data_IF_722869905961
#
_entry.id   IF_722869905961
#
_cell.length_a   1.000
_cell.length_b   1.000
_cell.length_c   1.000
_cell.angle_alpha   90.00
_cell.angle_beta   90.00
_cell.angle_gamma   90.00
#
_symmetry.space_group_name_H-M   'P 1'
#
loop_
_entity.id
_entity.type
_entity.pdbx_description
1 polymer ?
#
# COMPACT_ATOMS: atom_id res chain seq x y z
N UNK A 1 -3.98 -27.83 71.23
CA UNK A 1 -5.51 -27.88 71.29
C UNK A 1 -6.11 -28.89 70.54
N UNK A 2 -6.01 -29.90 71.23
CA UNK A 2 -7.07 -30.96 71.79
C UNK A 2 -8.46 -30.77 71.44
N UNK A 3 -8.76 -31.59 71.31
CA UNK A 3 -10.26 -32.52 71.39
C UNK A 3 -10.82 -32.71 69.83
N UNK A 4 -11.40 -34.09 69.58
CA UNK A 4 -12.08 -34.83 70.06
C UNK A 4 -13.61 -35.55 70.25
N UNK A 5 -13.54 -36.47 69.63
CA UNK A 5 -15.13 -37.13 69.79
C UNK A 5 -16.14 -36.45 70.08
N UNK A 6 -17.36 -37.37 69.07
CA UNK A 6 -17.75 -39.06 69.73
C UNK A 6 -18.53 -39.29 68.86
N UNK A 7 -18.35 -41.05 69.44
CA UNK A 7 -19.38 -42.21 68.60
C UNK A 7 -20.35 -42.00 69.27
N UNK A 8 -21.77 -42.57 68.86
CA UNK A 8 -22.70 -42.92 69.21
C UNK A 8 -22.98 -44.37 68.57
N UNK A 9 -23.13 -45.70 69.74
CA UNK A 9 -23.51 -47.20 69.39
C UNK A 9 -24.22 -47.33 70.41
N UNK A 10 -25.58 -47.81 70.40
CA UNK A 10 -26.58 -48.84 70.86
C UNK A 10 -27.20 -48.90 71.28
N UNK A 11 -28.52 -49.40 71.78
CA UNK A 11 -28.49 -50.91 71.97
C UNK A 11 -29.58 -51.61 71.72
N UNK A 12 -29.82 -52.88 71.22
CA UNK A 12 -30.84 -54.29 71.82
C UNK A 12 -32.00 -54.06 71.87
N UNK A 13 -32.80 -55.23 71.79
CA UNK A 13 -32.49 -56.32 72.02
C UNK A 13 -34.22 -57.33 71.17
N UNK A 14 -33.60 -59.15 71.24
CA UNK A 14 -34.25 -59.97 71.44
C UNK A 14 -35.75 -60.23 70.46
N UNK A 15 -36.00 -61.45 70.29
CA UNK A 15 -35.63 -62.88 70.10
C UNK A 15 -37.28 -63.67 69.76
N UNK A 16 -36.74 -64.40 68.47
CA UNK A 16 -37.34 -65.83 68.60
C UNK A 16 -39.05 -66.01 68.40
N UNK A 17 -39.23 -66.29 66.80
CA UNK A 17 -40.35 -67.49 66.51
C UNK A 17 -40.30 -68.52 65.64
N UNK A 18 -39.89 -69.57 65.81
CA UNK A 18 -39.82 -70.51 64.67
C UNK A 18 -41.18 -71.31 63.93
N UNK A 19 -41.05 -72.34 62.72
CA UNK A 19 -42.04 -72.85 62.00
C UNK A 19 -42.61 -72.14 61.07
N UNK A 20 -42.33 -73.22 59.67
CA UNK A 20 -43.52 -73.01 58.34
C UNK A 20 -43.08 -73.08 56.96
N UNK A 21 -42.59 -74.40 56.97
CA UNK A 21 -42.46 -75.24 56.21
C UNK A 21 -42.95 -74.38 54.89
N UNK A 22 -42.43 -74.38 53.50
CA UNK A 22 -42.55 -74.62 52.24
C UNK A 22 -41.70 -75.09 50.86
N UNK A 23 -41.29 -75.75 50.19
CA UNK A 23 -40.03 -76.28 49.08
C UNK A 23 -41.03 -75.08 47.94
N UNK A 24 -39.93 -74.27 47.55
CA UNK A 24 -39.62 -74.14 46.55
C UNK A 24 -38.43 -73.58 45.83
N UNK A 25 -37.51 -74.80 45.43
CA UNK A 25 -36.41 -73.59 44.48
C UNK A 25 -36.28 -72.63 44.13
N UNK A 26 -35.65 -71.53 43.90
CA UNK A 26 -35.56 -70.49 43.41
C UNK A 26 -34.04 -71.18 42.67
N UNK A 27 -34.57 -71.54 41.12
CA UNK A 27 -33.53 -71.88 39.92
C UNK A 27 -32.54 -70.60 40.67
N UNK A 28 -31.08 -70.44 40.82
CA UNK A 28 -30.30 -69.72 40.83
C UNK A 28 -29.99 -69.90 38.60
N UNK A 29 -31.04 -68.92 38.07
CA UNK A 29 -30.43 -68.85 36.68
C UNK A 29 -29.17 -68.09 37.45
N UNK A 30 -28.03 -68.56 36.77
CA UNK A 30 -26.43 -67.62 36.83
C UNK A 30 -27.27 -66.77 35.46
N UNK A 31 -27.35 -65.63 35.94
CA UNK A 31 -27.65 -64.57 34.72
C UNK A 31 -26.00 -64.74 33.94
N UNK A 32 -25.36 -65.37 33.51
CA UNK A 32 -24.33 -64.89 33.02
C UNK A 32 -24.55 -63.51 32.08
N UNK A 33 -24.57 -62.48 31.87
CA UNK A 33 -24.35 -61.38 31.23
C UNK A 33 -24.15 -61.74 29.68
N UNK A 34 -24.91 -62.23 29.05
CA UNK A 34 -24.78 -62.89 27.88
C UNK A 34 -23.99 -61.93 27.10
N UNK A 35 -23.14 -61.04 26.86
CA UNK A 35 -22.50 -60.17 25.98
C UNK A 35 -23.00 -60.19 24.31
N UNK A 36 -24.16 -61.16 24.00
CA UNK A 36 -24.06 -61.26 22.82
C UNK A 36 -25.27 -59.98 22.06
N UNK A 37 -24.27 -58.83 21.87
CA UNK A 37 -25.05 -57.78 21.10
C UNK A 37 -24.96 -56.47 21.71
N UNK A 38 -24.23 -55.93 22.51
CA UNK A 38 -23.53 -54.78 22.96
C UNK A 38 -22.69 -54.07 22.12
N UNK A 39 -23.07 -52.90 21.86
CA UNK A 39 -22.42 -51.79 20.82
C UNK A 39 -20.82 -51.27 21.58
N UNK A 40 -19.70 -51.16 20.96
CA UNK A 40 -19.07 -50.44 21.24
C UNK A 40 -18.82 -49.06 22.32
N UNK A 41 -20.10 -47.99 21.86
CA UNK A 41 -20.56 -46.80 22.10
C UNK A 41 -21.54 -47.23 23.03
N UNK A 42 -21.82 -48.31 23.77
CA UNK A 42 -22.93 -48.68 25.00
C UNK A 42 -21.81 -48.26 25.95
N UNK A 43 -20.73 -48.60 26.18
CA UNK A 43 -19.86 -48.48 26.79
C UNK A 43 -18.65 -47.34 27.28
N UNK A 44 -18.26 -47.07 25.63
CA UNK A 44 -17.62 -46.20 25.34
C UNK A 44 -18.42 -44.61 24.61
N UNK A 45 -19.23 -44.08 25.30
CA UNK A 45 -20.10 -43.19 24.83
C UNK A 45 -19.27 -42.09 24.97
N UNK A 46 -18.03 -41.91 25.47
CA UNK A 46 -17.34 -40.42 25.68
C UNK A 46 -16.33 -39.89 24.29
N UNK A 47 -16.40 -41.16 23.62
CA UNK A 47 -16.09 -41.25 21.91
C UNK A 47 -17.08 -40.26 20.69
N UNK A 48 -17.98 -40.21 21.47
CA UNK A 48 -19.22 -39.59 20.52
C UNK A 48 -19.82 -38.14 21.00
N UNK A 49 -18.95 -37.44 22.17
CA UNK A 49 -19.39 -36.11 23.02
C UNK A 49 -19.35 -35.07 22.27
N UNK A 50 -18.15 -34.92 21.54
CA UNK A 50 -17.96 -33.66 20.66
C UNK A 50 -18.27 -33.00 19.59
N UNK A 51 -18.68 -31.57 19.33
CA UNK A 51 -18.67 -30.71 18.42
C UNK A 51 -19.02 -31.67 16.87
N UNK A 52 -17.61 -31.83 16.04
CA UNK A 52 -17.43 -33.22 15.38
C UNK A 52 -16.89 -34.29 15.33
N UNK A 53 -17.85 -35.57 14.93
CA UNK A 53 -17.56 -36.42 14.82
C UNK A 53 -17.19 -37.31 13.80
N UNK A 54 -16.06 -38.11 14.26
CA UNK A 54 -15.55 -39.07 12.40
C UNK A 54 -16.72 -39.47 12.09
N UNK A 55 -17.03 -39.66 10.91
CA UNK A 55 -18.55 -40.40 10.68
C UNK A 55 -18.51 -41.99 10.74
N UNK A 56 -17.37 -42.56 10.99
CA UNK A 56 -16.83 -43.77 10.98
C UNK A 56 -17.41 -44.46 12.65
N UNK A 57 -17.16 -43.58 13.61
CA UNK A 57 -18.12 -43.34 15.02
C UNK A 57 -19.73 -43.74 15.34
N UNK A 58 -20.16 -42.90 14.40
CA UNK A 58 -21.79 -43.22 13.97
C UNK A 58 -22.35 -44.21 13.95
N UNK A 59 -21.41 -45.39 13.59
CA UNK A 59 -21.77 -46.69 13.23
C UNK A 59 -20.87 -47.69 14.56
N UNK A 60 -21.36 -48.15 15.35
CA UNK A 60 -20.68 -49.18 16.38
C UNK A 60 -20.22 -50.24 15.99
N UNK A 61 -20.83 -50.90 15.17
CA UNK A 61 -19.63 -51.81 14.50
C UNK A 61 -19.02 -51.98 13.63
N UNK A 62 -18.49 -50.27 13.24
CA UNK A 62 -17.56 -49.63 12.22
C UNK A 62 -16.11 -49.91 13.22
N UNK A 63 -15.93 -49.65 14.23
CA UNK A 63 -14.76 -49.74 15.35
C UNK A 63 -13.75 -50.84 14.44
N UNK A 64 -14.30 -52.11 14.37
CA UNK A 64 -13.39 -53.13 14.16
C UNK A 64 -12.62 -52.58 12.74
N UNK A 65 -13.33 -51.71 12.01
CA UNK A 65 -12.39 -51.30 10.84
C UNK A 65 -10.60 -50.60 11.41
N UNK A 66 -11.17 -49.95 12.20
CA UNK A 66 -9.57 -49.35 12.52
C UNK A 66 -8.80 -50.08 13.81
N UNK A 67 -9.56 -50.95 14.97
CA UNK A 67 -9.27 -51.18 15.49
C UNK A 67 -9.00 -53.05 15.27
N UNK A 68 -7.91 -53.61 16.15
CA UNK A 68 -7.89 -54.91 15.75
C UNK A 68 -8.03 -55.58 17.44
N UNK A 69 -8.92 -56.86 17.37
CA UNK A 69 -8.98 -57.60 18.72
C UNK A 69 -7.70 -58.12 19.13
N UNK A 70 -7.00 -57.38 20.11
CA UNK A 70 -5.80 -58.21 21.02
C UNK A 70 -6.20 -59.43 21.95
N UNK A 71 -7.29 -58.86 22.97
CA UNK A 71 -7.49 -59.77 23.90
C UNK A 71 -8.65 -59.69 24.21
N UNK A 72 -9.42 -61.04 23.72
CA UNK A 72 -11.06 -60.91 23.61
C UNK A 72 -11.70 -61.36 25.22
N UNK A 73 -10.83 -61.75 26.63
CA UNK A 73 -11.00 -61.95 27.39
C UNK A 73 -11.40 -60.73 28.27
N UNK A 74 -10.39 -59.76 27.65
CA UNK A 74 -10.09 -58.37 28.49
C UNK A 74 -11.00 -57.37 27.54
N UNK A 75 -11.65 -57.75 26.59
CA UNK A 75 -12.22 -56.36 25.39
C UNK A 75 -11.18 -55.47 24.92
N UNK A 76 -10.01 -56.10 25.00
CA UNK A 76 -8.71 -54.91 24.63
C UNK A 76 -8.57 -55.00 23.06
N UNK A 77 -8.49 -53.76 22.59
CA UNK A 77 -8.11 -53.53 21.21
C UNK A 77 -7.00 -52.54 20.83
N UNK A 78 -6.01 -53.37 19.92
CA UNK A 78 -4.95 -52.58 19.50
C UNK A 78 -5.49 -50.95 19.00
N UNK A 79 -4.86 -49.93 18.95
CA UNK A 79 -5.03 -48.77 17.43
C UNK A 79 -4.05 -48.89 16.93
N UNK A 80 -5.05 -49.28 15.72
CA UNK A 80 -4.11 -49.58 14.32
C UNK A 80 -4.04 -51.20 14.59
N UNK A 81 -5.00 -51.76 13.29
CA UNK A 81 -4.67 -53.35 12.72
C UNK A 81 -3.16 -53.35 12.47
N UNK A 82 -2.73 -54.24 13.28
CA UNK A 82 -1.01 -53.66 12.98
C UNK A 82 -0.45 -54.59 11.70
N UNK A 83 -1.40 -54.69 10.37
CA UNK A 83 -0.59 -55.78 9.56
C UNK A 83 -1.31 -55.15 8.43
N UNK A 84 -1.25 -53.97 8.08
CA UNK A 84 -1.61 -53.11 6.87
C UNK A 84 -0.79 -51.70 6.59
N UNK A 85 0.18 -52.45 5.71
CA UNK A 85 1.38 -51.08 5.28
C UNK A 85 1.11 -50.06 4.53
N UNK A 86 0.07 -49.10 5.21
CA UNK A 86 -0.21 -48.46 4.25
C UNK A 86 -1.36 -47.70 5.42
N UNK A 87 -0.87 -47.12 6.77
CA UNK A 87 -1.83 -46.43 7.62
C UNK A 87 -3.32 -46.31 7.59
N UNK A 88 -3.87 -47.24 8.56
CA UNK A 88 -5.31 -47.36 8.22
C UNK A 88 -6.20 -46.02 7.82
N UNK A 89 -5.38 -44.70 8.24
CA UNK A 89 -6.87 -43.55 7.52
C UNK A 89 -6.64 -43.97 5.96
N UNK A 90 -5.69 -44.21 5.19
CA UNK A 90 -5.77 -44.02 3.67
C UNK A 90 -6.47 -45.36 3.19
N UNK A 91 -6.71 -46.07 3.93
CA UNK A 91 -8.09 -47.21 3.40
C UNK A 91 -9.29 -46.43 3.01
N UNK A 92 -9.45 -45.30 3.51
CA UNK A 92 -10.99 -44.83 3.53
C UNK A 92 -10.54 -43.15 2.74
N UNK A 93 -9.53 -42.45 3.46
CA UNK A 93 -9.08 -41.14 2.82
C UNK A 93 -8.33 -41.69 1.79
N UNK A 94 -8.48 -41.03 0.23
CA UNK A 94 -8.08 -40.79 -0.63
C UNK A 94 -6.25 -40.06 -0.81
N UNK A 95 -5.70 -40.24 -1.92
CA UNK A 95 -5.10 -39.01 -2.09
C UNK A 95 -5.26 -37.70 -2.09
N UNK A 96 -4.39 -36.75 -0.95
CA UNK A 96 -4.17 -35.49 -0.87
C UNK A 96 -3.90 -34.80 -2.20
N UNK A 97 -4.87 -33.99 -2.68
CA UNK A 97 -4.84 -32.69 -3.82
C UNK A 97 -3.47 -32.32 -4.44
N UNK A 98 -3.33 -32.13 -5.22
CA UNK A 98 -1.97 -31.76 -6.22
C UNK A 98 -0.60 -32.79 -6.45
N UNK A 99 0.69 -32.68 -6.82
CA UNK A 99 1.69 -33.11 -7.41
C UNK A 99 3.10 -32.58 -6.74
N UNK A 100 3.05 -32.08 -5.76
CA UNK A 100 4.10 -31.77 -4.96
C UNK A 100 4.64 -33.10 -4.28
N UNK A 101 5.90 -32.52 -2.93
CA UNK A 101 5.93 -33.55 -1.89
C UNK A 101 4.80 -33.16 -0.91
N UNK A 102 4.54 -34.77 -0.18
CA UNK A 102 3.53 -34.80 1.26
C UNK A 102 4.81 -33.58 2.32
N UNK A 103 4.04 -33.21 3.05
CA UNK A 103 4.67 -32.63 4.02
C UNK A 103 4.61 -33.76 5.17
N UNK A 104 6.05 -33.35 5.72
CA UNK A 104 6.50 -34.75 6.56
C UNK A 104 6.01 -35.07 7.34
N UNK A 105 4.56 -34.36 8.60
CA UNK A 105 4.12 -35.60 9.39
C UNK A 105 2.90 -36.63 8.65
N UNK A 106 2.84 -35.77 6.87
CA UNK A 106 2.13 -36.44 6.39
C UNK A 106 2.68 -37.94 5.52
N UNK A 107 3.74 -37.12 4.72
CA UNK A 107 4.94 -38.61 4.69
C UNK A 107 4.81 -39.52 5.64
N UNK A 108 5.41 -39.43 6.37
CA UNK A 108 5.64 -40.30 7.55
C UNK A 108 4.49 -41.19 8.33
N UNK A 109 3.19 -40.88 8.01
CA UNK A 109 1.91 -40.91 8.17
C UNK A 109 1.31 -40.93 9.96
N UNK A 110 1.98 -39.42 10.50
CA UNK A 110 1.68 -38.96 11.91
C UNK A 110 0.55 -38.13 11.33
N UNK A 111 -0.84 -39.03 11.14
CA UNK A 111 -1.76 -38.11 10.79
C UNK A 111 -2.77 -37.72 12.88
N UNK A 112 -1.81 -38.57 13.45
CA UNK A 112 -2.59 -38.25 14.68
C UNK A 112 -2.32 -36.82 15.77
N UNK A 113 -0.69 -36.60 15.26
CA UNK A 113 -0.25 -35.24 15.35
C UNK A 113 -1.28 -34.30 15.19
N UNK A 114 -1.98 -34.39 14.55
CA UNK A 114 -2.84 -33.17 14.18
C UNK A 114 -4.32 -33.48 14.27
N UNK A 115 -4.89 -34.92 13.95
CA UNK A 115 -6.39 -35.44 14.05
C UNK A 115 -6.63 -36.16 15.03
N UNK A 116 -8.13 -35.86 15.58
CA UNK A 116 -8.01 -36.81 16.43
C UNK A 116 -9.05 -37.99 15.55
N UNK A 117 -8.95 -39.28 15.50
CA UNK A 117 -9.61 -40.09 14.49
C UNK A 117 -11.37 -40.73 15.20
N UNK A 118 -11.39 -40.11 16.25
CA UNK A 118 -12.80 -40.26 16.95
C UNK A 118 -13.71 -38.85 16.65
N UNK A 119 -13.24 -37.93 17.23
CA UNK A 119 -14.14 -36.57 17.45
C UNK A 119 -13.48 -35.10 17.78
N UNK A 120 -13.17 -34.15 17.51
CA UNK A 120 -12.98 -32.83 18.39
C UNK A 120 -14.36 -31.45 18.28
N UNK A 121 -14.13 -30.84 19.03
CA UNK A 121 -14.54 -29.82 19.14
C UNK A 121 -14.03 -28.87 17.78
N UNK A 122 -13.23 -28.87 17.14
CA UNK A 122 -12.63 -28.29 16.04
C UNK A 122 -13.26 -28.79 14.67
N UNK A 123 -13.31 -28.46 13.86
CA UNK A 123 -13.26 -28.49 12.10
C UNK A 123 -12.54 -29.40 11.82
N UNK A 124 -12.21 -30.41 10.59
CA UNK A 124 -11.66 -31.75 10.27
C UNK A 124 -10.88 -32.52 11.58
N UNK A 125 -11.93 -32.47 12.98
CA UNK A 125 -10.97 -33.30 13.76
C UNK A 125 -9.65 -32.70 14.09
N UNK A 126 -9.68 -31.80 13.98
CA UNK A 126 -8.15 -31.26 14.86
C UNK A 126 -7.91 -31.18 16.17
N UNK A 127 -7.17 -31.90 16.95
CA UNK A 127 -6.59 -31.84 18.01
C UNK A 127 -6.24 -30.53 18.88
N UNK A 128 -5.92 -29.60 18.67
CA UNK A 128 -5.98 -28.35 19.06
C UNK A 128 -6.37 -27.17 17.84
N UNK A 129 -6.73 -25.52 18.34
CA UNK A 129 -6.33 -24.97 16.85
C UNK A 129 -5.22 -24.82 16.06
N UNK A 130 -5.59 -24.50 14.67
CA UNK A 130 -4.69 -24.69 13.71
C UNK A 130 -3.45 -23.95 13.79
N UNK A 131 -3.74 -22.65 14.32
CA UNK A 131 -1.87 -21.91 14.79
C UNK A 131 -1.04 -22.63 15.68
N UNK A 132 -1.84 -22.99 16.59
CA UNK A 132 -1.02 -23.67 17.98
C UNK A 132 -0.54 -25.18 17.46
N UNK A 133 -1.08 -25.94 16.57
CA UNK A 133 -1.03 -26.74 15.94
C UNK A 133 0.70 -26.72 15.42
N UNK A 134 0.46 -25.90 14.21
CA UNK A 134 1.73 -25.30 13.35
C UNK A 134 2.82 -25.07 14.48
N UNK A 135 2.78 -24.24 15.11
CA UNK A 135 3.84 -23.45 15.94
C UNK A 135 3.95 -24.62 16.92
N UNK A 136 3.85 -25.93 17.09
CA UNK A 136 4.58 -27.06 17.69
C UNK A 136 5.91 -27.28 16.75
N UNK A 137 5.77 -27.05 15.81
CA UNK A 137 7.10 -27.64 14.65
C UNK A 137 7.87 -26.27 14.70
N UNK A 138 6.84 -25.25 13.67
CA UNK A 138 7.13 -24.17 13.00
C UNK A 138 7.32 -22.73 13.88
N UNK A 139 8.31 -22.41 13.73
CA UNK A 139 8.54 -20.82 14.87
C UNK A 139 7.69 -20.12 15.00
N UNK A 140 7.57 -19.39 16.01
CA UNK A 140 6.21 -18.77 15.68
C UNK A 140 6.97 -17.50 15.64
N UNK A 141 5.92 -16.38 15.13
CA UNK A 141 6.39 -15.08 14.78
C UNK A 141 6.93 -14.79 15.81
N UNK A 142 7.69 -13.20 15.22
CA UNK A 142 8.18 -11.97 16.41
C UNK A 142 6.74 -11.52 17.14
N UNK A 143 5.67 -11.55 18.11
CA UNK A 143 4.89 -10.57 18.54
C UNK A 143 5.17 -8.96 18.63
N UNK A 144 5.91 -8.60 18.64
CA UNK A 144 6.36 -7.14 17.96
C UNK A 144 5.82 -6.51 16.69
N UNK A 145 6.04 -7.39 15.61
CA UNK A 145 5.43 -7.36 14.18
C UNK A 145 4.06 -7.33 14.20
N UNK A 146 3.57 -6.47 13.09
CA UNK A 146 2.16 -6.42 12.50
C UNK A 146 2.55 -7.90 11.78
N UNK A 147 1.02 -8.88 12.56
CA UNK A 147 0.70 -10.12 11.57
C UNK A 147 -0.18 -9.41 10.39
N UNK A 148 -0.31 -10.05 9.37
CA UNK A 148 -1.05 -10.39 8.37
C UNK A 148 -2.54 -11.03 8.38
N UNK A 149 -3.46 -10.60 8.70
CA UNK A 149 -4.91 -11.06 9.45
C UNK A 149 -5.06 -12.62 9.38
N UNK A 150 -4.49 -13.68 8.57
CA UNK A 150 -4.38 -14.89 8.69
C UNK A 150 -3.49 -15.70 8.93
N UNK A 151 -2.30 -14.93 9.49
CA UNK A 151 -1.39 -15.56 10.81
C UNK A 151 -1.80 -15.15 12.02
N UNK A 152 -2.45 -13.90 12.61
CA UNK A 152 -3.02 -13.23 13.30
C UNK A 152 -4.31 -14.15 13.99
N UNK A 153 -4.89 -14.48 13.49
CA UNK A 153 -6.09 -15.33 13.21
C UNK A 153 -5.27 -16.98 13.29
N UNK A 154 -4.60 -17.52 13.09
CA UNK A 154 -3.90 -18.71 12.88
C UNK A 154 -4.87 -19.38 11.85
N UNK A 155 -5.29 -18.59 10.69
CA UNK A 155 -6.10 -19.53 9.60
C UNK A 155 -4.51 -19.77 8.38
N UNK A 156 -3.38 -20.46 9.24
CA UNK A 156 -2.51 -20.85 8.11
C UNK A 156 -3.00 -21.60 6.72
N UNK A 157 -4.12 -22.14 6.86
CA UNK A 157 -4.88 -23.35 5.58
C UNK A 157 -4.98 -22.43 4.84
N UNK A 158 -6.14 -21.07 5.30
CA UNK A 158 -5.81 -19.91 3.91
C UNK A 158 -5.47 -19.50 2.99
N UNK A 159 -3.92 -19.88 2.90
CA UNK A 159 -3.02 -19.83 2.00
C UNK A 159 -2.04 -21.50 1.74
N UNK A 160 -1.66 -22.02 2.94
CA UNK A 160 -1.08 -23.01 2.59
C UNK A 160 -2.30 -24.28 2.75
N UNK A 161 -1.58 -25.44 2.38
CA UNK A 161 -2.28 -27.02 2.12
C UNK A 161 -1.33 -27.41 3.42
N UNK A 162 -1.88 -27.99 4.77
CA UNK A 162 -1.21 -28.50 5.46
C UNK A 162 -0.71 -30.14 5.33
N UNK A 163 -1.07 -30.58 4.32
CA UNK A 163 -0.71 -31.85 3.55
C UNK A 163 -0.13 -32.17 2.23
N UNK A 164 -0.47 -31.24 1.56
CA UNK A 164 0.05 -31.40 0.26
C UNK A 164 -0.24 -30.14 -0.80
N UNK A 165 0.81 -29.61 -1.62
CA UNK A 165 0.58 -28.33 -2.91
C UNK A 165 1.95 -28.44 -3.64
N UNK A 166 1.33 -28.30 -5.01
CA UNK A 166 2.13 -27.97 -6.07
C UNK A 166 3.43 -26.86 -5.66
N UNK A 167 2.93 -25.95 -5.12
CA UNK A 167 3.64 -24.72 -4.70
C UNK A 167 4.76 -24.86 -3.83
N UNK A 168 6.35 -24.65 -4.13
CA UNK A 168 6.90 -24.67 -2.74
C UNK A 168 6.33 -24.31 -1.37
N UNK A 169 6.85 -24.30 -0.23
CA UNK A 169 5.52 -23.87 0.71
C UNK A 169 4.45 -24.50 0.94
N UNK A 170 4.06 -25.44 0.42
CA UNK A 170 2.50 -25.92 0.25
C UNK A 170 1.86 -24.75 -0.09
N UNK A 171 2.20 -23.84 -0.85
CA UNK A 171 1.10 -22.50 -0.76
C UNK A 171 0.30 -23.73 -2.40
N UNK A 172 -1.18 -22.70 -1.63
CA UNK A 172 -2.30 -23.71 -2.80
C UNK A 172 -2.44 -22.57 -4.30
N UNK A 173 -1.99 -21.40 -4.22
CA UNK A 173 -1.59 -20.70 -5.65
C UNK A 173 -0.38 -19.82 -5.29
N UNK A 174 -0.37 -19.78 -6.63
CA UNK A 174 0.73 -19.16 -7.09
C UNK A 174 0.77 -17.66 -6.96
N UNK A 175 1.85 -16.42 -6.57
CA UNK A 175 1.19 -15.13 -6.44
C UNK A 175 1.57 -14.79 -7.81
N UNK A 176 0.74 -13.93 -8.66
CA UNK A 176 -0.37 -13.05 -7.60
C UNK A 176 -1.79 -13.57 -7.05
N UNK A 177 -1.85 -14.59 -7.93
CA UNK A 177 -3.59 -15.43 -8.43
C UNK A 177 -3.53 -15.60 -6.16
N UNK A 178 -2.92 -16.06 -5.56
CA UNK A 178 -2.98 -16.67 -4.44
C UNK A 178 -3.62 -15.05 -3.41
N UNK A 179 -2.91 -14.07 -3.59
CA UNK A 179 -2.96 -12.73 -2.84
C UNK A 179 -4.53 -11.92 -3.13
N UNK A 180 -4.77 -12.49 -4.44
CA UNK A 180 -5.99 -12.12 -5.22
C UNK A 180 -7.49 -12.40 -4.43
N UNK A 181 -7.34 -13.96 -3.86
CA UNK A 181 -8.29 -14.63 -3.40
C UNK A 181 -8.90 -13.58 -2.09
N UNK A 182 -8.29 -12.79 -1.77
CA UNK A 182 -8.73 -11.92 -0.79
C UNK A 182 -8.79 -10.33 -1.34
N UNK A 183 -7.42 -10.07 -1.78
CA UNK A 183 -7.26 -8.42 -2.03
C UNK A 183 -7.82 -8.63 -3.75
N UNK A 184 -8.34 -7.16 -3.36
CA UNK A 184 -9.10 -6.12 -4.65
C UNK A 184 -7.92 -6.29 -5.98
N UNK A 185 -8.16 -6.15 -6.98
CA UNK A 185 -7.38 -5.47 -8.12
C UNK A 185 -7.34 -4.25 -7.68
N UNK A 186 -6.05 -3.68 -7.88
CA UNK A 186 -5.75 -2.69 -7.95
C UNK A 186 -6.22 -1.45 -9.59
N UNK A 187 -6.19 -0.29 -9.55
CA UNK A 187 -6.36 0.69 -10.77
C UNK A 187 -5.13 0.45 -11.91
N UNK A 188 -4.89 -0.79 -12.77
CA UNK A 188 -3.93 -0.63 -13.94
C UNK A 188 -4.35 -0.64 -15.25
N UNK A 189 -5.32 0.57 -14.81
CA UNK A 189 -6.08 1.02 -16.53
C UNK A 189 -5.23 1.58 -17.10
N UNK A 190 -4.20 2.71 -17.06
CA UNK A 190 -3.26 3.08 -17.47
C UNK A 190 -1.98 2.65 -17.21
N UNK A 191 -1.13 2.30 -16.16
CA UNK A 191 -0.12 2.12 -15.99
C UNK A 191 0.35 1.03 -15.01
N UNK A 192 0.46 0.15 -14.71
CA UNK A 192 0.33 -0.98 -13.55
C UNK A 192 2.35 -1.07 -13.77
N UNK A 193 2.90 -1.23 -12.18
CA UNK A 193 4.36 -1.12 -11.72
C UNK A 193 4.65 -2.72 -11.83
N UNK A 194 6.01 -2.77 -12.17
CA UNK A 194 6.58 -3.70 -12.87
C UNK A 194 6.55 -5.09 -11.95
N UNK A 195 6.78 -4.95 -10.58
CA UNK A 195 6.65 -5.90 -9.86
C UNK A 195 5.20 -6.81 -9.39
N UNK A 196 4.20 -5.46 -9.85
CA UNK A 196 3.07 -5.84 -9.85
C UNK A 196 2.35 -6.57 -11.21
N UNK A 197 2.94 -6.08 -12.38
CA UNK A 197 2.44 -6.87 -13.19
C UNK A 197 3.38 -8.65 -13.90
N UNK A 198 4.21 -8.79 -13.21
CA UNK A 198 4.90 -9.58 -12.59
C UNK A 198 4.29 -10.84 -11.88
N UNK A 199 3.57 -10.12 -10.64
CA UNK A 199 3.04 -10.90 -10.01
C UNK A 199 3.44 -11.48 -8.61
N UNK A 200 4.87 -10.26 -8.47
CA UNK A 200 5.93 -10.53 -7.65
C UNK A 200 5.84 -9.83 -6.61
N UNK A 201 4.61 -10.47 -5.71
CA UNK A 201 3.87 -9.84 -4.75
C UNK A 201 5.06 -9.53 -2.95
N UNK A 202 5.59 -10.61 -3.11
CA UNK A 202 6.55 -11.06 -1.78
C UNK A 202 7.87 -9.98 -2.43
N UNK A 203 8.18 -9.62 -3.28
CA UNK A 203 9.25 -8.88 -3.19
C UNK A 203 8.81 -7.33 -3.06
N UNK A 204 7.81 -6.58 -2.39
CA UNK A 204 7.90 -5.79 -1.79
C UNK A 204 7.08 -6.07 -0.15
N UNK A 205 5.79 -6.69 -0.19
CA UNK A 205 5.71 -7.33 1.45
C UNK A 205 5.65 -8.56 1.71
N UNK A 206 6.04 -9.07 2.82
CA UNK A 206 6.32 -9.82 4.12
C UNK A 206 4.53 -10.64 4.31
N UNK A 207 4.31 -11.83 3.80
CA UNK A 207 2.77 -12.16 3.35
C UNK A 207 2.17 -12.46 5.15
N UNK A 208 3.32 -12.61 6.11
CA UNK A 208 3.51 -12.78 7.62
C UNK A 208 3.41 -12.05 8.38
N UNK A 209 4.50 -11.13 8.66
CA UNK A 209 4.70 -10.48 9.75
C UNK A 209 5.65 -9.24 8.83
N UNK A 210 5.28 -7.99 9.61
CA UNK A 210 6.37 -7.31 9.37
C UNK A 210 5.98 -6.23 10.51
N UNK A 211 7.89 -5.59 10.43
CA UNK A 211 7.68 -4.42 11.49
C UNK A 211 6.83 -2.63 10.41
N UNK A 212 6.85 -3.02 9.19
CA UNK A 212 6.52 -1.94 8.20
C UNK A 212 4.95 -1.85 8.05
N UNK A 213 4.35 -0.61 8.22
CA UNK A 213 2.69 -0.56 7.39
C UNK A 213 3.00 -1.58 6.52
N UNK A 214 1.45 -1.58 5.87
CA UNK A 214 1.05 -2.78 4.75
C UNK A 214 1.86 -3.62 4.86
N UNK A 215 2.88 -4.53 5.99
CA UNK A 215 3.50 -5.57 5.70
C UNK A 215 4.67 -5.03 4.23
N UNK A 216 5.47 -4.19 4.57
CA UNK A 216 6.32 -3.78 3.56
C UNK A 216 7.35 -4.44 4.26
N UNK A 217 8.62 -4.70 3.34
CA UNK A 217 9.79 -5.70 3.46
C UNK A 217 11.01 -4.77 4.13
N UNK A 218 10.75 -3.24 3.89
CA UNK A 218 11.64 -2.37 4.34
C UNK A 218 10.80 -0.86 4.55
N UNK A 219 11.71 -0.22 5.38
CA UNK A 219 10.97 1.48 4.82
C UNK A 219 10.33 1.32 3.71
N UNK A 220 9.61 2.47 3.09
CA UNK A 220 8.90 2.87 1.51
C UNK A 220 9.95 3.20 0.89
N UNK A 221 11.13 4.48 1.70
CA UNK A 221 12.15 5.26 0.78
C UNK A 221 13.46 3.87 0.78
N UNK A 222 13.51 2.96 1.27
CA UNK A 222 14.65 2.24 1.34
C UNK A 222 14.11 0.98 0.07
N UNK A 223 12.70 0.76 0.47
CA UNK A 223 12.27 -0.29 -0.13
C UNK A 223 12.32 0.20 -2.22
N UNK A 224 12.47 1.55 -2.07
CA UNK A 224 11.33 1.81 -3.58
C UNK A 224 13.15 1.84 -4.40
N UNK A 225 14.03 2.43 -3.17
CA UNK A 225 15.59 2.44 -4.00
C UNK A 225 15.97 1.15 -3.62
N UNK A 226 16.02 0.01 -3.45
CA UNK A 226 16.39 -1.24 -4.25
C UNK A 226 16.88 -1.40 -5.57
N UNK A 227 15.78 -0.50 -6.22
CA UNK A 227 15.41 -0.86 -7.73
C UNK A 227 15.45 0.42 -8.18
N UNK A 228 15.33 1.37 -7.72
CA UNK A 228 15.10 2.73 -8.22
C UNK A 228 16.10 3.50 -8.04
N UNK A 229 16.94 4.25 -8.98
CA UNK A 229 18.45 5.15 -8.42
C UNK A 229 17.73 6.58 -7.86
N UNK A 230 18.72 7.16 -6.71
CA UNK A 230 18.15 7.70 -5.86
C UNK A 230 18.24 9.41 -6.30
N UNK A 231 17.74 10.19 -6.38
CA UNK A 231 17.52 11.62 -7.21
C UNK A 231 18.24 12.25 -6.32
N UNK A 232 19.05 12.86 -7.65
CA UNK A 232 20.11 13.83 -7.21
C UNK A 232 20.26 15.37 -7.62
N UNK A 233 20.38 15.94 -6.72
CA UNK A 233 20.53 17.39 -7.25
C UNK A 233 20.68 18.71 -6.43
N UNK A 234 21.25 19.44 -6.45
CA UNK A 234 20.84 21.28 -5.60
C UNK A 234 20.10 21.48 -4.55
N UNK A 235 18.63 21.17 -5.51
CA UNK A 235 17.27 20.92 -5.01
C UNK A 235 16.47 19.38 -4.67
N UNK A 236 15.83 19.08 -3.91
CA UNK A 236 15.33 17.64 -4.01
C UNK A 236 14.32 18.33 -2.93
N UNK A 237 13.05 18.36 -3.80
CA UNK A 237 11.55 18.28 -3.73
C UNK A 237 11.02 17.61 -2.31
N UNK A 238 10.76 18.44 -1.15
CA UNK A 238 10.04 17.87 0.23
C UNK A 238 9.47 16.57 0.25
N UNK A 239 8.70 16.17 -0.37
CA UNK A 239 7.95 14.79 -0.01
C UNK A 239 8.80 13.39 -0.35
N UNK A 240 9.90 13.98 -1.73
CA UNK A 240 11.03 13.27 -1.86
C UNK A 240 12.18 12.84 -0.59
N UNK A 241 12.63 14.06 -0.55
CA UNK A 241 13.89 13.69 0.90
C UNK A 241 12.67 12.86 2.04
N UNK A 242 11.43 13.46 2.21
CA UNK A 242 10.76 12.60 3.57
C UNK A 242 10.71 11.43 2.73
N UNK A 243 11.43 10.66 1.95
CA UNK A 243 10.71 9.57 1.43
C UNK A 243 9.21 8.94 1.46
N UNK A 244 8.66 9.81 0.72
CA UNK A 244 7.08 10.11 0.87
C UNK A 244 6.97 9.51 -0.75
N UNK A 245 7.24 8.80 -1.34
CA UNK A 245 6.83 8.07 -2.85
C UNK A 245 5.84 7.97 -2.94
N UNK A 246 5.02 7.42 -2.09
CA UNK A 246 3.51 6.98 -2.50
C UNK A 246 2.50 8.48 -2.19
N UNK A 247 3.09 9.19 -1.89
CA UNK A 247 2.31 10.40 -2.07
C UNK A 247 1.92 11.00 -2.66
N UNK A 248 2.39 11.03 -4.22
CA UNK A 248 2.36 10.88 -5.88
C UNK A 248 2.17 9.98 -6.30
N UNK A 249 2.88 8.58 -6.19
CA UNK A 249 2.46 7.56 -7.33
C UNK A 249 1.56 6.70 -5.91
N UNK A 250 1.01 5.63 -7.26
CA UNK A 250 0.82 4.53 -6.48
C UNK A 250 1.03 3.34 -6.64
N UNK A 251 1.52 2.35 -6.04
CA UNK A 251 3.14 1.51 -5.53
C UNK A 251 2.83 0.39 -6.86
N UNK A 252 1.44 0.31 -6.91
CA UNK A 252 0.73 -0.90 -7.45
C UNK A 252 0.37 -0.80 -9.15
N UNK A 253 -0.52 0.50 -9.23
CA UNK A 253 -0.67 0.89 -10.93
C UNK A 253 -1.67 2.16 -10.60
N UNK A 254 -1.61 2.67 -11.49
CA UNK A 254 -2.95 3.98 -12.03
C UNK A 254 -2.96 4.17 -12.82
N UNK A 255 -4.50 4.79 -13.18
CA UNK A 255 -4.91 5.50 -14.79
C UNK A 255 -3.95 6.11 -15.21
N UNK A 256 -3.21 6.91 -14.82
CA UNK A 256 -2.13 8.20 -15.13
C UNK A 256 -0.91 7.37 -15.38
N UNK A 257 -0.25 7.95 -16.57
CA UNK A 257 0.95 7.44 -16.62
C UNK A 257 2.27 8.10 -15.66
N UNK A 258 3.41 6.56 -15.73
CA UNK A 258 4.53 7.41 -14.45
C UNK A 258 3.83 6.83 -12.77
N UNK A 259 2.40 6.23 -13.06
CA UNK A 259 1.38 5.74 -11.67
C UNK A 259 1.24 6.60 -10.54
N UNK A 260 0.95 8.39 -11.57
CA UNK A 260 0.68 9.10 -11.15
C UNK A 260 -1.00 8.63 -10.16
N UNK A 261 -1.03 9.38 -8.87
CA UNK A 261 -2.50 8.85 -8.25
C UNK A 261 -3.35 10.22 -8.72
N UNK A 262 -3.25 10.88 -9.28
CA UNK A 262 -4.07 11.68 -10.07
C UNK A 262 -3.39 12.49 -11.55
N UNK A 263 -3.94 13.50 -12.13
CA UNK A 263 -3.13 14.15 -12.61
C UNK A 263 -2.61 15.02 -12.44
N UNK A 264 -1.71 15.59 -13.12
CA UNK A 264 -0.45 16.67 -12.14
C UNK A 264 -1.38 17.79 -11.80
N UNK A 265 -2.34 18.88 -12.60
CA UNK A 265 -2.79 19.87 -11.81
C UNK A 265 -3.54 19.45 -10.14
N UNK A 266 -3.84 18.64 -10.46
CA UNK A 266 -4.91 18.00 -8.75
C UNK A 266 -3.41 17.46 -8.11
N UNK A 267 -3.23 16.78 -8.09
CA UNK A 267 -1.86 16.13 -8.26
C UNK A 267 -0.85 17.09 -6.93
N UNK A 268 -0.45 18.30 -7.56
CA UNK A 268 0.39 19.24 -7.56
C UNK A 268 -0.15 20.51 -6.38
N UNK A 269 -1.58 20.17 -6.91
CA UNK A 269 -2.64 21.44 -5.77
C UNK A 269 -2.92 20.93 -4.33
N UNK A 270 -2.83 19.80 -4.45
CA UNK A 270 -3.08 19.05 -3.02
C UNK A 270 -2.02 19.68 -1.79
N UNK A 271 -1.05 20.35 -2.27
CA UNK A 271 -0.30 20.95 -1.64
C UNK A 271 0.30 21.88 -1.95
N UNK A 272 0.18 22.51 -3.09
CA UNK A 272 0.61 23.76 -3.66
C UNK A 272 -0.70 24.66 -4.20
N UNK A 273 -1.85 24.22 -4.13
CA UNK A 273 -3.20 25.40 -3.59
C UNK A 273 -3.36 26.02 -2.77
N UNK A 274 -1.92 25.94 -1.58
CA UNK A 274 -2.24 27.01 -0.54
C UNK A 274 -1.24 27.18 -0.43
N UNK A 275 -0.96 28.03 0.35
CA UNK A 275 0.34 29.39 1.10
C UNK A 275 0.92 28.05 1.72
N UNK A 276 2.48 27.86 1.15
CA UNK A 276 3.46 27.07 1.61
C UNK A 276 4.78 28.07 2.07
N UNK A 277 5.15 27.32 2.29
CA UNK A 277 6.93 28.31 2.27
C UNK A 277 7.79 27.06 1.85
N UNK A 278 9.23 27.91 0.97
CA UNK A 278 9.95 27.18 0.54
C UNK A 278 10.74 26.43 1.62
N UNK A 279 12.00 25.48 1.19
CA UNK A 279 13.06 24.89 2.41
C UNK A 279 13.88 26.30 2.88
N UNK A 280 13.78 27.47 2.04
CA UNK A 280 14.59 28.57 2.82
C UNK A 280 13.88 29.41 3.48
N UNK A 281 12.71 29.16 3.90
CA UNK A 281 11.68 29.49 4.51
C UNK A 281 10.65 31.12 3.79
N UNK A 282 11.01 31.24 2.56
CA UNK A 282 10.42 31.96 1.63
C UNK A 282 8.70 31.50 1.45
N UNK A 283 7.86 32.59 1.13
CA UNK A 283 6.77 31.91 1.25
C UNK A 283 6.04 31.85 -0.42
N UNK A 284 5.87 30.80 -0.53
CA UNK A 284 5.20 30.10 -2.02
C UNK A 284 3.77 30.96 -2.75
N UNK A 285 3.97 31.49 -3.62
CA UNK A 285 2.33 31.98 -4.39
C UNK A 285 1.39 30.25 -4.18
N UNK A 286 0.57 30.46 -4.21
CA UNK A 286 -0.36 29.46 -3.69
C UNK A 286 -0.94 29.24 -5.52
N UNK A 287 -1.00 28.28 -6.03
CA UNK A 287 -0.84 28.15 -7.99
C UNK A 287 -2.10 27.85 -8.64
N UNK A 288 -3.12 26.73 -7.38
CA UNK A 288 -4.12 26.59 -7.81
C UNK A 288 -5.22 27.96 -8.06
N UNK A 289 -5.02 28.79 -7.48
CA UNK A 289 -6.39 30.33 -8.16
C UNK A 289 -5.99 30.92 -9.02
N UNK A 290 -4.73 30.39 -9.87
CA UNK A 290 -4.19 31.32 -11.07
C UNK A 290 -4.80 29.84 -12.35
N UNK A 291 -4.33 29.19 -12.09
CA UNK A 291 -4.81 27.79 -12.55
C UNK A 291 -6.63 28.07 -12.94
N UNK A 292 -7.17 27.89 -11.83
CA UNK A 292 -8.65 27.91 -11.87
C UNK A 292 -9.28 29.52 -12.07
N UNK A 293 -8.82 30.12 -12.28
CA UNK A 293 -9.16 32.06 -12.47
C UNK A 293 -9.94 32.01 -13.73
N UNK A 294 -10.63 32.42 -14.07
CA UNK A 294 -11.68 32.22 -15.57
C UNK A 294 -11.34 33.70 -16.46
N UNK A 295 -10.90 34.67 -15.54
CA UNK A 295 -10.21 36.06 -16.02
C UNK A 295 -9.29 36.11 -16.86
N UNK A 296 -8.39 34.77 -16.43
CA UNK A 296 -6.86 34.64 -16.76
C UNK A 296 -6.56 34.04 -17.60
N UNK A 297 -6.00 34.88 -18.31
CA UNK A 297 -4.73 34.51 -19.63
C UNK A 297 -3.67 33.22 -19.06
N UNK A 298 -3.36 32.10 -19.66
CA UNK A 298 -2.55 31.21 -19.33
C UNK A 298 -2.18 30.91 -19.96
N UNK A 299 -0.76 30.38 -19.51
CA UNK A 299 0.15 30.19 -20.39
C UNK A 299 -0.26 28.91 -20.76
N UNK A 300 0.63 28.03 -22.62
CA UNK A 300 -0.54 27.30 -22.46
C UNK A 300 -0.14 25.82 -21.89
N UNK A 301 1.54 25.58 -21.51
CA UNK A 301 1.54 24.16 -20.99
C UNK A 301 1.17 24.46 -19.34
N UNK A 302 0.91 25.36 -18.68
CA UNK A 302 0.18 25.33 -17.97
C UNK A 302 -1.15 25.75 -17.78
N UNK A 303 -2.00 26.10 -18.99
CA UNK A 303 -3.57 25.74 -19.42
C UNK A 303 -3.70 24.52 -19.71
N UNK A 304 -2.99 23.48 -20.16
CA UNK A 304 -3.26 22.37 -20.38
C UNK A 304 -2.21 21.43 -19.21
N UNK A 305 -2.25 22.18 -17.84
CA UNK A 305 -2.19 20.88 -16.57
C UNK A 305 -0.74 20.18 -16.73
N UNK A 306 0.67 20.54 -18.09
CA UNK A 306 1.79 19.96 -18.03
C UNK A 306 2.24 20.78 -17.17
N UNK A 307 2.49 20.02 -15.45
CA UNK A 307 3.47 21.29 -14.55
C UNK A 307 4.76 20.34 -14.91
N UNK A 308 4.66 18.92 -15.17
CA UNK A 308 6.04 18.63 -15.41
C UNK A 308 7.06 19.21 -16.70
N UNK A 309 6.79 19.85 -17.79
CA UNK A 309 6.90 20.18 -18.76
C UNK A 309 7.93 21.42 -18.43
N UNK A 310 7.84 21.93 -17.10
CA UNK A 310 8.77 23.18 -16.75
C UNK A 310 9.30 22.98 -15.55
N UNK A 311 8.56 22.12 -14.84
CA UNK A 311 9.12 21.77 -13.75
C UNK A 311 9.34 20.39 -13.60
N UNK A 312 10.84 20.00 -12.91
CA UNK A 312 10.99 18.84 -12.34
C UNK A 312 10.62 18.17 -10.99
N UNK A 313 9.74 17.20 -10.41
CA UNK A 313 8.62 17.22 -8.95
C UNK A 313 9.60 16.60 -8.58
N UNK A 314 10.87 15.96 -8.62
CA UNK A 314 12.00 15.01 -7.60
C UNK A 314 12.90 15.79 -7.09
N UNK A 315 13.65 16.27 -7.87
CA UNK A 315 14.98 17.09 -7.82
C UNK A 315 15.67 17.59 -9.01
N UNK A 316 16.20 18.66 -8.62
CA UNK A 316 16.95 19.61 -9.86
C UNK A 316 17.84 20.37 -9.47
N UNK A 317 18.47 21.06 -10.08
CA UNK A 317 19.52 22.06 -10.04
C UNK A 317 19.54 23.54 -9.86
N UNK A 318 18.06 23.75 -10.84
CA UNK A 318 17.17 25.22 -10.58
C UNK A 318 16.16 25.50 -9.81
N UNK A 319 15.76 26.86 -9.32
CA UNK A 319 15.10 27.24 -8.51
C UNK A 319 14.25 26.64 -8.40
N UNK A 320 12.88 26.84 -7.62
CA UNK A 320 11.39 26.44 -8.22
C UNK A 320 11.35 25.18 -8.96
N UNK A 321 12.99 23.82 -9.31
CA UNK A 321 12.86 23.06 -9.52
C UNK A 321 12.35 23.00 -10.72
N UNK A 322 12.83 24.40 -11.74
CA UNK A 322 12.85 24.46 -13.27
C UNK A 322 13.83 23.48 -13.67
N UNK A 323 13.12 23.14 -15.03
CA UNK A 323 14.56 21.73 -15.95
C UNK A 323 15.20 22.75 -16.25
N UNK A 324 15.35 23.33 -16.72
CA UNK A 324 16.87 24.11 -17.17
C UNK A 324 16.79 25.95 -16.60
N UNK A 325 18.17 26.60 -16.58
CA UNK A 325 18.63 27.57 -16.20
C UNK A 325 17.42 29.01 -16.14
N UNK A 326 17.32 29.36 -15.31
CA UNK A 326 16.61 31.04 -15.18
C UNK A 326 17.00 31.43 -13.55
N UNK A 327 17.20 32.98 -13.95
CA UNK A 327 17.27 33.91 -13.07
C UNK A 327 16.57 34.28 -11.78
N UNK A 328 16.45 33.83 -11.09
CA UNK A 328 15.59 33.97 -9.95
C UNK A 328 15.30 35.31 -8.82
N UNK A 329 16.09 36.58 -9.34
CA UNK A 329 15.76 38.22 -9.48
C UNK A 329 15.24 38.80 -10.30
N UNK A 330 14.90 39.93 -9.98
CA UNK A 330 14.17 40.81 -11.63
C UNK A 330 15.13 41.45 -12.40
N UNK A 331 16.18 41.72 -11.64
CA UNK A 331 17.87 41.59 -12.80
C UNK A 331 18.67 40.78 -13.05
N UNK A 332 18.86 40.73 -13.75
CA UNK A 332 20.04 39.96 -14.56
C UNK A 332 20.63 40.57 -15.96
N UNK A 333 22.03 40.54 -15.72
CA UNK A 333 22.62 39.74 -17.40
C UNK A 333 22.02 39.36 -18.58
N UNK A 334 21.74 39.84 -19.37
CA UNK A 334 20.91 38.69 -20.58
C UNK A 334 22.21 37.90 -21.39
N UNK A 335 22.11 36.41 -21.29
CA UNK A 335 22.66 35.66 -22.22
C UNK A 335 21.72 34.24 -22.55
N UNK A 336 21.55 33.84 -23.46
CA UNK A 336 20.59 32.87 -23.91
C UNK A 336 21.16 31.40 -22.74
N UNK A 337 21.92 31.31 -22.11
CA UNK A 337 22.40 30.36 -21.18
C UNK A 337 21.35 30.64 -20.08
N UNK A 338 21.08 31.91 -19.69
CA UNK A 338 20.54 32.34 -18.08
C UNK A 338 19.29 32.11 -18.45
N UNK A 339 18.88 32.28 -19.58
CA UNK A 339 17.43 32.06 -20.06
C UNK A 339 17.05 31.36 -20.73
N UNK A 340 17.49 29.78 -20.97
CA UNK A 340 17.70 28.56 -21.44
C UNK A 340 16.50 27.94 -20.81
N UNK A 341 15.90 28.26 -19.84
CA UNK A 341 14.43 27.58 -20.13
C UNK A 341 13.47 28.11 -20.73
N UNK A 342 13.67 29.14 -20.72
CA UNK A 342 12.31 29.81 -21.50
C UNK A 342 12.41 30.07 -23.33
N UNK A 343 14.03 29.73 -23.15
CA UNK A 343 14.45 28.99 -25.09
C UNK A 343 14.09 28.09 -25.14
N UNK A 344 13.94 26.85 -24.16
CA UNK A 344 13.47 25.45 -23.99
C UNK A 344 12.11 25.77 -25.43
N UNK A 345 11.16 26.66 -25.41
CA UNK A 345 10.37 27.08 -26.26
C UNK A 345 9.98 28.00 -27.26
N UNK A 346 10.66 29.04 -26.70
CA UNK A 346 10.50 30.43 -27.14
C UNK A 346 11.63 31.14 -28.01
N UNK A 347 11.45 31.75 -29.00
CA UNK A 347 12.80 32.17 -29.84
C UNK A 347 13.74 33.48 -29.15
N UNK A 348 14.69 33.30 -29.32
CA UNK A 348 15.89 34.49 -28.78
C UNK A 348 16.04 35.09 -29.80
N UNK A 349 15.86 35.12 -30.70
CA UNK A 349 16.68 36.32 -31.92
C UNK A 349 15.08 37.29 -31.35
N UNK A 350 14.55 37.42 -30.96
CA UNK A 350 13.28 38.93 -29.95
C UNK A 350 14.03 39.69 -29.22
N UNK A 351 15.44 39.15 -28.37
CA UNK A 351 16.30 39.91 -27.65
C UNK A 351 17.87 40.00 -27.97
N UNK A 352 18.30 40.18 -29.45
CA UNK A 352 19.57 39.76 -29.84
C UNK A 352 19.67 40.98 -30.39
N UNK A 353 18.90 41.80 -31.16
CA UNK A 353 18.42 42.77 -31.82
C UNK A 353 18.20 44.11 -31.50
N UNK A 354 19.16 45.31 -31.32
CA UNK A 354 18.39 46.74 -30.49
C UNK A 354 17.38 47.09 -31.59
N UNK A 355 17.73 47.25 -32.73
CA UNK A 355 16.16 47.60 -33.77
C UNK A 355 15.79 46.03 -34.70
N UNK A 356 14.73 46.31 -34.28
CA UNK A 356 13.78 44.97 -35.65
C UNK A 356 12.37 46.05 -36.13
N UNK A 357 12.11 45.44 -36.92
CA UNK A 357 10.65 45.29 -37.83
C UNK A 357 10.02 44.41 -37.53
N UNK A 358 10.49 42.94 -37.52
CA UNK A 358 9.72 41.49 -37.41
C UNK A 358 10.03 40.64 -36.28
N UNK A 359 11.10 40.92 -35.11
CA UNK A 359 11.53 40.09 -33.83
C UNK A 359 10.68 40.26 -33.19
N UNK A 360 9.70 41.21 -32.95
CA UNK A 360 8.93 41.16 -31.40
C UNK A 360 7.84 42.23 -32.05
N UNK A 361 6.47 42.49 -31.52
CA UNK A 361 5.59 43.46 -31.77
C UNK A 361 5.63 44.10 -30.42
N UNK A 362 6.71 44.26 -29.75
CA UNK A 362 6.79 45.43 -28.05
C UNK A 362 7.78 45.96 -28.64
N UNK A 363 8.00 46.99 -29.50
CA UNK A 363 8.50 47.95 -30.46
C UNK A 363 7.98 49.42 -30.49
N UNK A 364 8.91 50.42 -30.23
CA UNK A 364 8.67 51.42 -30.66
C UNK A 364 9.05 51.97 -32.04
N UNK A 365 8.77 52.28 -33.00
CA UNK A 365 9.63 52.51 -34.24
C UNK A 365 10.06 51.27 -34.54
N UNK A 366 11.70 51.10 -35.12
CA UNK A 366 12.29 50.09 -35.27
C UNK A 366 12.96 49.97 -33.75
N UNK A 367 12.63 50.43 -32.56
CA UNK A 367 13.88 50.77 -31.74
C UNK A 367 12.68 49.11 -31.00
N UNK A 368 13.88 47.95 -30.85
CA UNK A 368 13.08 46.57 -29.67
C UNK A 368 13.30 46.80 -28.53
N UNK A 369 12.05 47.16 -27.90
CA UNK A 369 11.98 46.99 -26.67
C UNK A 369 12.17 46.34 -25.48
N UNK A 370 12.16 44.90 -25.78
CA UNK A 370 12.29 43.66 -25.31
C UNK A 370 13.89 44.39 -24.78
N UNK A 371 15.17 44.11 -25.87
CA UNK A 371 16.62 43.99 -26.03
C UNK A 371 16.76 45.66 -25.05
N UNK A 372 16.14 46.22 -25.18
CA UNK A 372 16.64 47.64 -24.31
C UNK A 372 16.00 47.18 -22.99
N UNK A 373 15.26 46.44 -22.57
CA UNK A 373 14.90 46.51 -20.88
C UNK A 373 15.70 45.07 -20.52
N UNK A 374 16.26 43.99 -21.11
CA UNK A 374 17.08 42.76 -20.93
C UNK A 374 18.44 42.79 -21.06
N UNK A 375 19.19 43.85 -22.59
CA UNK A 375 20.66 43.77 -22.43
C UNK A 375 21.13 45.08 -21.58
N UNK A 376 21.41 45.20 -20.92
CA UNK A 376 21.88 46.32 -20.02
C UNK A 376 22.48 45.31 -18.95
N UNK A 377 23.51 46.27 -18.37
CA UNK A 377 24.12 46.00 -16.94
C UNK A 377 23.02 45.30 -15.73
N UNK A 378 21.97 46.55 -15.81
CA UNK A 378 21.17 45.60 -14.83
C UNK A 378 19.35 45.20 -15.36
N UNK A 379 19.95 44.46 -16.63
CA UNK A 379 18.80 44.07 -17.79
C UNK A 379 18.05 43.39 -16.57
N UNK A 380 16.17 43.71 -16.80
CA UNK A 380 14.81 43.19 -16.35
C UNK A 380 14.92 41.57 -16.83
N UNK A 381 15.00 40.74 -15.63
CA UNK A 381 14.67 39.33 -16.50
C UNK A 381 12.89 39.28 -16.63
N UNK A 382 13.10 38.49 -17.85
CA UNK A 382 11.64 37.95 -18.05
C UNK A 382 10.27 38.06 -16.67
N UNK A 383 10.39 37.50 -15.52
CA UNK A 383 9.87 37.72 -14.63
C UNK A 383 9.80 38.38 -13.97
N UNK A 384 10.06 40.03 -14.68
CA UNK A 384 9.71 41.06 -14.40
C UNK A 384 9.02 41.82 -14.44
N UNK A 385 8.64 41.01 -15.92
CA UNK A 385 6.82 41.54 -16.25
C UNK A 385 6.23 40.97 -17.04
N UNK A 386 6.42 39.80 -17.41
CA UNK A 386 5.81 38.48 -17.18
C UNK A 386 5.49 37.20 -16.57
N UNK A 387 4.30 36.94 -16.37
CA UNK A 387 4.28 35.57 -15.66
C UNK A 387 4.30 34.33 -16.58
N UNK A 388 5.10 33.39 -16.04
CA UNK A 388 5.10 32.08 -16.59
C UNK A 388 4.10 31.11 -15.89
N UNK A 389 3.30 31.56 -15.53
CA UNK A 389 1.97 30.74 -15.37
C UNK A 389 0.84 31.27 -15.61
N UNK A 390 -0.03 32.72 -15.48
CA UNK A 390 -1.43 33.04 -15.51
C UNK A 390 -1.36 34.29 -15.31
N UNK A 391 -2.05 35.54 -16.21
CA UNK A 391 -2.26 36.58 -15.44
C UNK A 391 -3.52 37.50 -16.80
N UNK A 392 -4.36 38.48 -15.39
CA UNK A 392 -5.28 38.99 -16.95
C UNK A 392 -5.14 39.98 -17.45
N UNK A 393 -3.60 40.60 -17.52
CA UNK A 393 -3.55 41.24 -18.90
C UNK A 393 -2.79 40.78 -20.14
N UNK A 394 -2.67 41.32 -21.31
CA UNK A 394 -2.32 40.86 -22.45
C UNK A 394 -0.78 40.05 -22.52
N UNK A 395 -0.80 39.19 -23.03
CA UNK A 395 0.52 38.75 -23.41
C UNK A 395 1.03 38.06 -21.95
N UNK A 396 0.83 37.85 -21.17
CA UNK A 396 1.07 37.42 -19.62
C UNK A 396 1.92 38.42 -19.17
N UNK A 397 1.69 40.01 -19.12
CA UNK A 397 2.24 40.58 -18.56
C UNK A 397 1.77 41.03 -16.59
N UNK A 398 2.23 40.29 -16.22
CA UNK A 398 2.13 40.16 -14.74
C UNK A 398 1.38 41.73 -13.96
N UNK A 399 -0.07 41.95 -13.15
CA UNK A 399 -0.41 42.62 -12.03
C UNK A 399 0.65 43.11 -11.52
N UNK A 400 1.47 42.22 -10.71
CA UNK A 400 2.32 43.01 -9.38
C UNK A 400 3.91 41.82 -9.78
N UNK A 401 4.62 42.85 -9.04
CA UNK A 401 5.86 42.35 -9.02
C UNK A 401 6.60 42.39 -8.05
N UNK A 402 7.60 41.66 -7.27
CA UNK A 402 8.19 41.93 -5.91
C UNK A 402 9.52 42.67 -5.82
N UNK A 403 9.69 44.01 -5.90
CA UNK A 403 10.82 44.75 -5.51
C UNK A 403 11.36 44.71 -4.19
N UNK A 404 12.35 44.33 -3.90
CA UNK A 404 12.84 43.74 -2.31
C UNK A 404 11.56 42.89 -1.72
N UNK A 405 11.12 43.86 -0.41
CA UNK A 405 10.40 43.74 0.72
C UNK A 405 8.94 44.10 0.07
N UNK A 406 8.68 44.81 -1.13
CA UNK A 406 7.29 44.98 -1.49
C UNK A 406 6.93 44.75 -2.91
N UNK A 407 5.94 44.69 -2.83
CA UNK A 407 4.96 44.03 -3.91
C UNK A 407 4.35 45.17 -4.68
N UNK A 408 4.70 45.54 -6.23
CA UNK A 408 4.84 46.75 -7.02
C UNK A 408 3.47 46.45 -7.82
N UNK A 409 2.78 47.45 -8.04
CA UNK A 409 1.42 47.32 -9.08
C UNK A 409 2.38 47.70 -10.64
N UNK A 410 1.87 47.17 -11.78
CA UNK A 410 2.29 46.96 -13.06
C UNK A 410 0.81 47.07 -13.78
N UNK A 411 0.98 47.78 -14.74
CA UNK A 411 -0.27 47.83 -15.58
C UNK A 411 0.23 47.83 -17.66
N UNK A 412 -0.10 47.12 -17.79
CA UNK A 412 0.20 46.99 -19.74
C UNK A 412 -1.36 47.06 -20.31
N UNK A 413 -1.26 48.23 -21.33
CA UNK A 413 -2.64 48.35 -21.86
C UNK A 413 -2.07 47.92 -23.40
N UNK A 414 -2.67 47.19 -24.04
CA UNK A 414 -2.26 46.99 -25.48
C UNK A 414 -3.34 47.71 -26.44
N UNK A 415 -2.63 48.45 -27.52
CA UNK A 415 -3.23 49.33 -28.72
C UNK A 415 -3.00 48.28 -29.73
N UNK A 416 -3.57 48.33 -30.99
CA UNK A 416 -3.71 48.28 -32.27
C UNK A 416 -2.13 48.44 -32.94
N UNK A 417 -1.44 49.51 -32.43
CA UNK A 417 0.09 49.52 -32.74
C UNK A 417 0.98 49.46 -32.07
N UNK A 418 0.92 49.23 -30.59
CA UNK A 418 1.67 49.67 -29.76
C UNK A 418 0.92 49.40 -28.30
N UNK A 419 1.14 50.03 -27.34
CA UNK A 419 0.77 49.79 -26.20
C UNK A 419 1.06 51.56 -25.11
N UNK A 420 0.60 50.78 -23.75
CA UNK A 420 0.81 51.49 -22.57
C UNK A 420 1.44 50.60 -21.38
N UNK A 421 2.99 50.82 -20.15
CA UNK A 421 2.34 50.52 -19.49
C UNK A 421 3.14 51.89 -18.81
N UNK A 422 2.78 50.92 -17.27
CA UNK A 422 2.33 52.06 -15.84
C UNK A 422 3.30 51.17 -14.74
N UNK A 423 3.90 51.70 -13.85
CA UNK A 423 4.24 51.28 -13.11
C UNK A 423 4.10 51.88 -11.30
N UNK A 424 4.12 51.39 -10.29
CA UNK A 424 3.55 51.86 -9.19
C UNK A 424 4.15 53.60 -9.07
N UNK A 425 5.39 53.33 -9.60
CA UNK A 425 6.43 54.51 -8.95
C UNK A 425 6.87 55.01 -10.20
N UNK A 426 6.22 55.04 -11.16
CA UNK A 426 6.73 55.20 -12.68
C UNK A 426 5.41 56.16 -13.19
N UNK A 427 5.79 57.22 -13.96
CA UNK A 427 4.82 57.87 -15.08
C UNK A 427 4.78 56.39 -15.98
N UNK A 428 3.50 56.86 -17.07
CA UNK A 428 3.14 55.64 -17.42
C UNK A 428 3.52 56.29 -19.18
N UNK A 429 4.40 55.05 -19.66
CA UNK A 429 4.65 55.47 -21.02
C UNK A 429 4.63 55.00 -21.79
N UNK A 430 3.98 55.36 -23.87
CA UNK A 430 3.76 54.77 -24.04
C UNK A 430 4.50 54.15 -25.66
N UNK A 431 3.90 53.30 -26.32
CA UNK A 431 4.59 52.47 -27.63
C UNK A 431 4.11 52.78 -28.72
N UNK A 432 4.80 52.92 -29.78
CA UNK A 432 3.89 53.06 -31.64
C UNK A 432 4.49 52.34 -32.33
N UNK A 433 4.29 51.41 -32.98
CA UNK A 433 5.14 50.86 -33.71
C UNK A 433 5.26 51.61 -35.40
N UNK A 434 4.35 53.12 -35.92
CA UNK A 434 4.19 53.19 -36.60
C UNK A 434 4.78 54.73 -36.74
N UNK A 435 4.08 55.50 -35.40
CA UNK A 435 4.22 56.51 -35.11
C UNK A 435 5.09 57.25 -33.56
N UNK A 436 6.26 56.13 -33.38
CA UNK A 436 7.12 56.42 -32.81
C UNK A 436 6.91 57.68 -31.47
N UNK A 437 6.92 56.98 -30.28
CA UNK A 437 6.68 57.53 -28.94
C UNK A 437 7.93 58.31 -28.24
N UNK A 438 8.18 59.58 -28.28
CA UNK A 438 8.99 60.31 -27.17
C UNK A 438 8.32 60.38 -25.85
N UNK A 439 8.98 59.27 -25.35
CA UNK A 439 8.72 58.81 -23.49
C UNK A 439 10.01 60.23 -23.10
N UNK A 440 9.51 60.89 -22.36
CA UNK A 440 10.38 62.28 -21.63
C UNK A 440 11.06 61.29 -20.46
N UNK A 441 11.79 60.43 -20.83
CA UNK A 441 12.37 59.49 -19.07
C UNK A 441 13.27 60.21 -18.65
N UNK A 442 13.79 60.64 -17.64
CA UNK A 442 15.33 60.71 -17.30
C UNK A 442 16.19 60.05 -17.93
N UNK A 443 16.02 58.84 -17.70
CA UNK A 443 17.05 57.12 -18.10
C UNK A 443 16.83 56.72 -19.56
N UNK A 444 16.28 57.61 -20.36
CA UNK A 444 16.96 57.50 -21.49
C UNK A 444 18.13 58.14 -22.13
N UNK A 445 19.62 57.47 -22.56
CA UNK A 445 19.98 58.25 -23.72
C UNK A 445 19.19 58.26 -24.96
N UNK A 446 19.74 58.70 -25.90
CA UNK A 446 19.07 58.93 -27.19
C UNK A 446 19.58 58.05 -28.38
N UNK A 447 20.33 57.07 -27.87
CA UNK A 447 21.32 56.86 -28.69
C UNK A 447 20.61 55.13 -29.01
#
# INVERSE_FOLDING_TARGET
MIATHRTHRHPLLRSVLLFGLFLLMPLMVSAGFELDGMACLDCHAELSEKKVIHSIIADSDSCTMCHAQDNPDLHGFDPFAANIGEGVCSMCHGEFPGSGELHYPVADGDCLTCHNPHQSDLAALLTRPQGELCFDCHAPFDSKQKAHAPVASGSCSDCHDPHRADQPSLLRAVEPELCFQCHGPFDASGSSHMPVEFGECSSCHLPHVSAEPKLLSAPQKELCLQCHAEFSGALIHGPIKEGNCAGCHDPHGAAQQNLLKAAEPDLCFSCHGRRLNAADGRPLVPIQPLFEGEEQLKHFPFEDGRCSDCHLPHAGEHARLLNDAYPSGIYAAYSEEAYAFCFNCHDSGAFEDLRSTSATNFRNGELNLHYRHTNRDKGRTCNACHSGHASVQPSLVRERFSFGKNLLGQRFTATAGGGTCATACHIEVSYDRDTPVNNRLRTTPWE
#
